data_IF_753807544202
#
_entry.id   IF_753807544202
#
_cell.length_a   1.000
_cell.length_b   1.000
_cell.length_c   1.000
_cell.angle_alpha   90.00
_cell.angle_beta   90.00
_cell.angle_gamma   90.00
#
_symmetry.space_group_name_H-M   'P 1'
#
loop_
_entity.id
_entity.type
_entity.pdbx_description
1 polymer ?
#
# COMPACT_ATOMS: atom_id res chain seq x y z
N UNK A 1 -22.67 -37.82 33.56
CA UNK A 1 -22.39 -36.66 32.62
C UNK A 1 -21.54 -37.01 31.59
N UNK A 2 -21.74 -37.45 30.63
CA UNK A 2 -21.09 -38.61 29.28
C UNK A 2 -19.60 -37.49 28.99
N UNK A 3 -18.86 -38.47 29.34
CA UNK A 3 -17.40 -38.12 29.09
C UNK A 3 -17.03 -37.89 27.64
N UNK A 4 -17.21 -38.06 26.74
CA UNK A 4 -17.34 -37.71 25.34
C UNK A 4 -18.21 -36.27 24.69
N UNK A 5 -19.10 -35.69 25.98
CA UNK A 5 -19.53 -34.66 25.25
C UNK A 5 -18.22 -33.81 25.75
N UNK A 6 -16.82 -33.80 26.39
CA UNK A 6 -16.13 -32.58 27.09
C UNK A 6 -14.95 -32.94 25.49
N UNK A 7 -15.09 -34.00 25.32
CA UNK A 7 -14.12 -33.61 23.82
C UNK A 7 -14.41 -32.33 22.73
N UNK A 8 -16.00 -32.41 22.80
CA UNK A 8 -16.04 -31.70 21.56
C UNK A 8 -16.26 -30.21 21.75
N UNK A 9 -16.21 -29.91 22.34
CA UNK A 9 -16.42 -28.78 23.14
C UNK A 9 -14.88 -28.02 23.42
N UNK A 10 -14.06 -28.91 23.19
CA UNK A 10 -12.61 -28.06 23.33
C UNK A 10 -12.04 -27.85 21.79
N UNK A 11 -12.54 -28.44 20.73
CA UNK A 11 -12.19 -27.80 19.75
C UNK A 11 -12.51 -26.98 18.98
N UNK A 12 -13.84 -26.41 19.41
CA UNK A 12 -14.34 -25.22 18.65
C UNK A 12 -13.47 -23.83 18.80
N UNK A 13 -12.28 -24.29 19.79
CA UNK A 13 -12.08 -22.67 20.25
C UNK A 13 -10.63 -22.33 19.56
N UNK A 14 -10.50 -23.23 18.29
CA UNK A 14 -8.87 -22.69 17.45
C UNK A 14 -8.92 -22.40 16.13
N UNK A 15 -10.20 -21.34 16.02
CA UNK A 15 -10.24 -20.94 14.80
C UNK A 15 -10.52 -19.58 14.42
N UNK A 16 -10.08 -18.86 15.52
CA UNK A 16 -9.99 -17.17 15.15
C UNK A 16 -8.27 -16.74 15.15
N UNK A 17 -7.66 -17.00 14.44
CA UNK A 17 -6.35 -16.24 14.00
C UNK A 17 -6.50 -15.43 13.20
N UNK A 18 -7.05 -14.21 13.27
CA UNK A 18 -6.27 -12.99 12.35
C UNK A 18 -5.53 -13.55 11.34
N UNK A 19 -5.97 -13.88 10.12
CA UNK A 19 -5.16 -13.62 8.68
C UNK A 19 -4.54 -12.06 8.56
N UNK A 20 -3.70 -11.52 9.36
CA UNK A 20 -2.91 -10.59 9.11
C UNK A 20 -1.35 -10.71 9.17
N UNK A 21 -0.75 -10.34 8.16
CA UNK A 21 -0.64 -9.18 7.20
C UNK A 21 0.11 -9.67 5.91
N UNK A 22 -0.64 -9.22 4.58
CA UNK A 22 0.85 -9.74 3.14
C UNK A 22 1.86 -8.84 3.22
N UNK A 23 2.60 -8.61 4.43
CA UNK A 23 3.46 -8.01 4.70
C UNK A 23 3.55 -6.27 4.58
N UNK A 24 2.05 -5.74 4.72
CA UNK A 24 1.87 -4.39 4.30
C UNK A 24 2.04 -3.41 6.09
N UNK A 25 2.07 -3.97 6.97
CA UNK A 25 2.42 -3.83 8.28
C UNK A 25 3.97 -3.17 8.81
N UNK A 26 5.12 -3.04 7.87
CA UNK A 26 6.14 -3.06 7.67
C UNK A 26 6.43 -1.62 6.61
N UNK A 27 7.65 -1.01 6.73
CA UNK A 27 8.18 -0.52 5.32
C UNK A 27 8.57 -1.11 4.36
N UNK A 28 8.59 -0.93 3.17
CA UNK A 28 9.12 -1.55 2.18
C UNK A 28 10.41 -1.33 2.12
N UNK A 29 10.92 -2.19 1.09
CA UNK A 29 12.57 -2.74 1.06
C UNK A 29 13.47 -1.23 0.77
N UNK A 30 12.61 -0.18 0.02
CA UNK A 30 13.13 1.34 -0.18
C UNK A 30 12.67 2.46 1.34
N UNK A 31 11.99 1.58 2.72
CA UNK A 31 11.63 2.28 3.38
C UNK A 31 10.01 3.07 3.50
N UNK A 32 9.24 2.87 2.07
CA UNK A 32 8.19 3.29 2.01
C UNK A 32 7.26 2.95 2.52
N UNK A 33 5.55 3.16 1.73
CA UNK A 33 3.87 2.35 2.37
C UNK A 33 3.98 1.22 1.72
N UNK A 34 4.05 0.08 1.84
CA UNK A 34 3.58 -1.29 0.98
C UNK A 34 1.98 -1.22 0.89
N UNK A 35 1.60 -1.24 -0.26
CA UNK A 35 0.34 -1.69 -0.65
C UNK A 35 0.01 -2.76 -1.69
N UNK A 36 -1.05 -4.01 -1.69
CA UNK A 36 -0.91 -4.57 -2.57
C UNK A 36 -2.21 -4.95 -3.03
N UNK A 37 -2.28 -4.25 -4.43
CA UNK A 37 -3.28 -3.99 -5.54
C UNK A 37 -3.88 -5.18 -6.09
N UNK A 38 -3.17 -6.33 -5.82
CA UNK A 38 -3.42 -7.50 -6.99
C UNK A 38 -2.59 -8.59 -6.42
N UNK A 39 -2.09 -8.87 -7.37
CA UNK A 39 -0.69 -9.84 -7.48
C UNK A 39 0.68 -9.53 -7.01
N UNK A 40 0.49 -7.98 -7.03
CA UNK A 40 1.85 -7.80 -6.65
C UNK A 40 1.88 -6.58 -5.75
N UNK A 41 3.00 -5.99 -5.24
CA UNK A 41 2.88 -4.71 -4.08
C UNK A 41 3.56 -3.46 -4.79
N UNK A 42 3.08 -2.39 -4.41
CA UNK A 42 3.51 -1.04 -4.68
C UNK A 42 3.63 -0.28 -3.17
N UNK A 43 5.31 -0.23 -3.56
CA UNK A 43 5.94 0.70 -2.15
C UNK A 43 5.69 2.33 -2.87
N UNK A 44 5.46 2.98 -2.27
CA UNK A 44 5.16 4.43 -2.17
C UNK A 44 5.85 5.22 -1.19
N UNK A 45 7.07 6.31 -1.72
CA UNK A 45 7.60 6.92 -0.87
C UNK A 45 7.17 8.53 -0.77
N UNK A 46 6.52 9.11 -0.13
CA UNK A 46 6.68 10.50 -0.02
C UNK A 46 8.10 11.47 -0.09
N UNK A 47 7.86 11.77 -1.46
CA UNK A 47 9.51 12.90 -1.68
C UNK A 47 9.36 14.27 -0.92
N UNK A 48 7.79 14.54 -0.65
CA UNK A 48 7.88 15.99 -0.19
C UNK A 48 7.16 16.63 -1.86
N UNK A 49 6.72 18.12 -1.48
CA UNK A 49 6.36 19.14 -2.44
C UNK A 49 5.16 18.25 -3.71
N UNK A 50 4.72 17.52 -3.12
CA UNK A 50 3.34 16.69 -4.54
C UNK A 50 4.17 15.62 -4.92
N UNK A 51 5.54 14.99 -4.48
CA UNK A 51 6.12 14.02 -5.34
C UNK A 51 6.38 13.04 -4.72
N UNK A 52 6.27 12.14 -5.25
CA UNK A 52 6.18 10.95 -4.69
C UNK A 52 6.82 9.76 -5.81
N UNK A 53 7.92 9.01 -4.88
CA UNK A 53 8.05 7.26 -6.13
C UNK A 53 7.56 6.27 -5.53
N UNK A 54 7.29 5.73 -6.61
CA UNK A 54 6.13 4.19 -6.94
C UNK A 54 7.44 2.97 -7.49
N UNK A 55 7.74 2.21 -6.72
CA UNK A 55 8.22 1.39 -6.85
C UNK A 55 7.02 -0.15 -6.83
N UNK A 56 7.17 -1.06 -8.14
CA UNK A 56 6.34 -2.14 -8.41
C UNK A 56 6.94 -3.11 -8.34
N UNK A 57 6.83 -3.90 -6.86
CA UNK A 57 7.04 -4.90 -6.43
C UNK A 57 6.63 -6.58 -6.82
N UNK A 58 7.56 -7.52 -6.74
CA UNK A 58 6.71 -8.48 -7.14
C UNK A 58 6.34 -9.26 -5.11
N UNK A 59 5.55 -10.23 -5.08
CA UNK A 59 5.21 -10.73 -3.76
C UNK A 59 6.08 -11.21 -3.00
N UNK A 60 7.12 -10.94 -3.13
CA UNK A 60 8.40 -11.36 -1.83
C UNK A 60 9.08 -9.38 -1.57
N UNK A 61 8.62 -8.41 -2.01
CA UNK A 61 8.54 -7.12 -1.97
C UNK A 61 9.87 -6.83 -2.36
N UNK A 62 9.96 -7.31 -3.52
CA UNK A 62 11.13 -7.05 -4.95
C UNK A 62 11.13 -6.98 -5.75
N UNK A 63 11.99 -6.92 -6.62
CA UNK A 63 12.21 -6.64 -7.79
C UNK A 63 11.63 -5.66 -8.43
N UNK A 64 11.30 -4.18 -8.29
CA UNK A 64 11.08 -3.10 -8.95
C UNK A 64 11.07 -3.79 -10.11
N UNK A 65 9.52 -3.32 -11.22
CA UNK A 65 9.55 -3.54 -12.56
C UNK A 65 8.99 -2.61 -13.29
N UNK A 66 9.92 -2.05 -14.40
CA UNK A 66 8.74 -0.90 -15.47
C UNK A 66 8.90 -1.60 -16.88
N UNK A 67 9.02 -2.56 -16.97
CA UNK A 67 8.48 -3.33 -18.57
C UNK A 67 7.21 -3.84 -18.21
N UNK A 68 6.60 -3.22 -19.08
CA UNK A 68 4.78 -3.38 -19.31
C UNK A 68 4.11 -2.87 -18.42
N UNK A 69 4.58 -2.11 -17.42
CA UNK A 69 4.43 -1.19 -16.33
C UNK A 69 4.16 0.08 -16.32
N UNK A 70 3.10 0.64 -16.01
CA UNK A 70 2.58 2.17 -15.64
C UNK A 70 1.78 2.31 -14.25
N UNK A 71 2.02 3.61 -13.93
CA UNK A 71 1.51 4.09 -12.81
C UNK A 71 0.62 5.59 -12.90
N UNK A 72 -0.68 5.26 -13.17
CA UNK A 72 -1.45 6.73 -13.18
C UNK A 72 -1.43 7.09 -11.99
N UNK A 73 -1.04 8.48 -11.68
CA UNK A 73 -1.40 9.14 -10.32
C UNK A 73 -2.11 10.15 -10.05
N UNK A 74 -3.03 10.63 -9.22
CA UNK A 74 -3.87 11.78 -8.98
C UNK A 74 -3.83 12.29 -7.46
N UNK A 75 -4.32 13.57 -7.63
CA UNK A 75 -4.32 13.79 -6.07
C UNK A 75 -5.55 14.35 -6.15
N UNK A 76 -7.02 13.80 -4.97
CA UNK A 76 -7.91 14.61 -4.46
C UNK A 76 -7.68 15.43 -3.79
N UNK A 77 -8.70 16.61 -4.46
CA UNK A 77 -8.38 17.99 -3.93
C UNK A 77 -9.67 18.92 -3.62
N UNK A 78 -9.84 19.54 -2.47
CA UNK A 78 -11.26 20.35 -2.27
C UNK A 78 -11.95 20.68 -3.89
N UNK A 79 -11.07 21.04 -4.68
CA UNK A 79 -11.10 21.31 -5.98
C UNK A 79 -11.35 20.72 -7.30
N UNK A 80 -11.50 18.80 -6.75
CA UNK A 80 -11.52 18.03 -7.46
C UNK A 80 -10.47 17.60 -7.83
N UNK A 81 -10.11 16.53 -8.58
CA UNK A 81 -8.94 15.46 -8.81
C UNK A 81 -7.67 16.30 -9.34
N UNK A 82 -7.18 16.54 -9.51
CA UNK A 82 -5.71 17.19 -10.57
C UNK A 82 -4.67 15.50 -10.88
N UNK A 83 -4.06 15.48 -12.03
CA UNK A 83 -3.34 14.80 -11.95
C UNK A 83 -1.63 14.74 -11.85
N UNK A 84 -1.53 13.83 -11.39
CA UNK A 84 0.39 13.94 -11.50
C UNK A 84 0.98 13.61 -12.70
N UNK A 85 2.24 14.04 -13.16
CA UNK A 85 2.71 13.37 -14.33
C UNK A 85 3.91 12.69 -13.63
N UNK A 86 3.80 11.33 -14.37
CA UNK A 86 4.68 10.06 -13.66
C UNK A 86 5.53 9.61 -14.88
N UNK A 87 6.90 9.83 -14.62
CA UNK A 87 7.94 9.45 -15.46
C UNK A 87 8.68 8.44 -14.78
N UNK A 88 9.45 7.93 -15.69
CA UNK A 88 10.11 6.33 -15.74
C UNK A 88 11.53 6.78 -15.08
N UNK A 89 11.80 6.20 -13.67
CA UNK A 89 13.13 6.66 -12.87
C UNK A 89 14.30 5.37 -13.33
N UNK A 90 15.05 5.22 -12.38
CA UNK A 90 15.76 3.76 -12.64
C UNK A 90 15.11 2.31 -12.61
N UNK A 91 14.07 2.33 -12.04
CA UNK A 91 13.65 1.55 -11.39
C UNK A 91 12.39 1.32 -10.30
N UNK A 92 11.88 2.58 -10.71
CA UNK A 92 10.76 3.46 -10.13
C UNK A 92 9.60 4.46 -11.16
N UNK A 93 8.41 4.70 -10.46
CA UNK A 93 7.80 5.93 -11.13
C UNK A 93 8.00 7.15 -10.05
N UNK A 94 8.62 8.42 -11.03
CA UNK A 94 8.07 9.40 -10.43
C UNK A 94 7.07 10.20 -10.13
N UNK A 95 6.36 10.32 -9.82
CA UNK A 95 5.26 11.26 -9.87
C UNK A 95 5.18 12.64 -9.24
N UNK A 96 4.81 13.73 -9.93
CA UNK A 96 5.15 15.17 -9.79
C UNK A 96 3.79 15.99 -9.75
N UNK A 97 3.49 16.40 -8.91
CA UNK A 97 2.25 17.45 -9.19
C UNK A 97 3.24 18.60 -8.58
N UNK A 98 1.63 19.38 -8.30
CA UNK A 98 1.98 21.07 -8.15
C UNK A 98 2.72 21.23 -6.65
N UNK A 99 3.42 21.82 -6.69
CA UNK A 99 3.88 22.21 -4.55
C UNK A 99 3.44 22.59 -4.07
N UNK A 100 2.19 23.68 -4.65
CA UNK A 100 1.78 24.52 -3.63
C UNK A 100 0.83 23.49 -3.23
N UNK A 101 0.55 22.44 -3.37
CA UNK A 101 -0.98 21.63 -2.92
C UNK A 101 -0.66 20.74 -2.08
N UNK A 102 0.70 20.43 -1.52
CA UNK A 102 1.49 19.75 -0.62
C UNK A 102 0.86 20.10 0.96
N UNK A 103 0.24 21.07 0.95
CA UNK A 103 0.04 21.42 2.84
C UNK A 103 -1.67 21.37 3.05
N UNK A 104 -2.46 20.57 1.89
CA UNK A 104 -3.41 20.54 2.10
C UNK A 104 -4.04 19.13 2.35
N UNK A 105 -4.70 18.81 3.64
CA UNK A 105 -5.08 16.96 3.13
C UNK A 105 -6.01 16.88 2.21
N UNK A 106 -5.40 15.92 1.40
CA UNK A 106 -5.10 15.62 -0.04
C UNK A 106 -5.48 13.48 0.04
N UNK A 107 -5.90 13.30 -0.28
CA UNK A 107 -6.20 11.74 -1.11
C UNK A 107 -5.08 11.49 -2.60
N UNK A 108 -3.96 10.73 -2.35
CA UNK A 108 -3.21 10.17 -3.07
C UNK A 108 -3.78 8.88 -3.87
N UNK A 109 -4.49 8.83 -5.00
CA UNK A 109 -4.80 7.68 -6.17
C UNK A 109 -3.94 7.50 -6.90
N UNK A 110 -3.63 5.91 -6.67
CA UNK A 110 -2.82 5.87 -7.48
C UNK A 110 -3.62 4.45 -8.53
N UNK A 111 -3.20 4.29 -9.71
CA UNK A 111 -3.58 2.58 -10.54
C UNK A 111 -2.58 2.38 -11.31
N UNK A 112 -1.84 1.19 -10.71
CA UNK A 112 -0.82 0.65 -10.84
C UNK A 112 -1.21 -0.36 -11.90
N UNK A 113 0.09 -1.04 -12.92
CA UNK A 113 -0.28 -1.91 -13.89
C UNK A 113 1.20 -2.31 -13.76
N UNK A 114 1.59 -3.92 -13.22
CA UNK A 114 2.63 -4.44 -12.72
C UNK A 114 2.96 -5.14 -14.15
N UNK A 115 3.73 -5.43 -15.10
CA UNK A 115 3.63 -6.67 -16.38
C UNK A 115 2.60 -6.74 -16.86
N UNK A 116 1.74 -6.11 -17.43
CA UNK A 116 0.51 -6.06 -18.01
C UNK A 116 -0.02 -6.75 -17.02
N UNK A 117 -0.36 -7.38 -15.73
CA UNK A 117 -1.18 -7.55 -14.82
C UNK A 117 -1.63 -5.98 -13.96
N UNK A 118 -2.96 -5.51 -13.79
CA UNK A 118 -3.64 -4.28 -13.65
C UNK A 118 -4.29 -4.89 -12.31
N UNK A 119 -3.67 -3.77 -11.44
CA UNK A 119 -3.74 -3.80 -9.96
C UNK A 119 -5.23 -2.79 -9.71
N UNK A 120 -5.57 -3.21 -8.57
CA UNK A 120 -6.82 -2.11 -7.60
C UNK A 120 -6.35 -0.69 -7.56
N UNK A 121 -7.47 -0.18 -7.52
CA UNK A 121 -7.13 1.65 -7.48
C UNK A 121 -6.38 1.53 -5.61
N UNK A 122 -5.12 2.21 -5.18
CA UNK A 122 -5.03 2.38 -3.83
C UNK A 122 -5.14 3.90 -3.64
N UNK A 123 -5.61 3.92 -2.34
CA UNK A 123 -6.10 5.45 -1.92
C UNK A 123 -5.83 5.87 -0.71
N UNK A 124 -4.52 6.94 -0.67
CA UNK A 124 -3.96 7.09 0.77
C UNK A 124 -4.41 8.58 0.86
N UNK A 125 -4.56 8.30 2.44
CA UNK A 125 -4.88 9.94 2.91
C UNK A 125 -3.34 10.61 3.23
N UNK A 126 -3.15 11.90 2.64
CA UNK A 126 -1.62 13.15 3.12
C UNK A 126 -2.34 13.76 3.90
N UNK A 127 -0.97 13.91 4.53
CA UNK A 127 -0.13 13.37 4.85
C UNK A 127 0.28 11.47 4.73
N UNK A 128 1.08 10.79 4.38
CA UNK A 128 1.48 9.56 4.32
C UNK A 128 1.55 9.46 5.94
N UNK A 129 0.95 8.64 6.78
CA UNK A 129 1.69 8.31 8.29
C UNK A 129 2.46 7.14 7.91
N UNK A 130 3.46 7.12 8.91
CA UNK A 130 4.70 6.77 8.75
C UNK A 130 4.23 5.46 9.26
N UNK A 131 4.04 3.87 8.74
CA UNK A 131 4.21 2.81 9.52
C UNK A 131 5.24 2.16 10.81
N UNK A 132 5.16 3.35 12.01
CA UNK A 132 6.26 2.79 12.55
C UNK A 132 5.81 1.69 13.56
N UNK A 133 6.51 0.67 13.38
CA UNK A 133 6.16 -1.10 13.30
C UNK A 133 6.21 -0.98 15.16
N UNK A 134 6.23 -0.51 15.83
CA UNK A 134 5.30 -0.06 17.37
C UNK A 134 4.03 -0.17 17.86
N UNK A 135 3.52 -1.49 17.90
CA UNK A 135 2.62 -1.80 19.14
C UNK A 135 1.14 -1.31 18.83
N UNK A 136 0.68 -2.19 17.88
CA UNK A 136 -0.65 -2.56 18.25
C UNK A 136 -1.21 -3.66 19.15
N UNK A 137 -0.84 -3.26 20.42
CA UNK A 137 -1.44 -4.13 21.33
C UNK A 137 -2.67 -4.26 21.78
N UNK A 138 -3.34 -5.09 20.86
CA UNK A 138 -4.78 -5.41 20.98
C UNK A 138 -5.04 -5.55 22.71
N UNK A 139 -6.00 -4.36 23.05
CA UNK A 139 -6.49 -4.64 24.51
C UNK A 139 -8.23 -5.79 24.03
N UNK A 140 -8.05 -7.12 23.77
CA UNK A 140 -9.31 -7.28 24.25
C UNK A 140 -9.47 -9.12 24.99
#
# INVERSE_FOLDING_TARGET
MNRKMIFIAALVFLFDLPILSHGENKPGPHGGLIRMPGDFHVEILDLGNSKFRIYLLDINFANPSLKSSSVVAKLRTSEGYKNLSCETGKNSFICTGDPTLEKAKQELILSPIRENSKGSEIKLELPLKKDNGDNHEHKH
#
